data_IF_276115479727
#
_entry.id   IF_276115479727
#
_cell.length_a   1.000
_cell.length_b   1.000
_cell.length_c   1.000
_cell.angle_alpha   90.00
_cell.angle_beta   90.00
_cell.angle_gamma   90.00
#
_symmetry.space_group_name_H-M   'P 1'
#
loop_
_entity.id
_entity.type
_entity.pdbx_description
1 polymer ?
#
# COMPACT_ATOMS: atom_id res chain seq x y z
N UNK A 1 29.09 5.22 -43.36
CA UNK A 1 29.06 4.98 -41.04
C UNK A 1 27.79 4.88 -40.83
N UNK A 2 27.75 3.86 -40.64
CA UNK A 2 25.66 4.10 -40.08
C UNK A 2 26.22 4.51 -38.81
N UNK A 3 25.54 5.12 -37.90
CA UNK A 3 25.43 5.32 -36.60
C UNK A 3 24.50 5.21 -35.87
N UNK A 4 24.24 3.83 -35.22
CA UNK A 4 23.37 3.01 -34.79
C UNK A 4 22.90 4.08 -33.11
N UNK A 5 21.86 4.48 -33.10
CA UNK A 5 21.52 5.69 -32.14
C UNK A 5 21.10 4.23 -31.08
N UNK A 6 21.51 3.95 -30.05
CA UNK A 6 20.80 3.21 -28.76
C UNK A 6 19.86 4.12 -28.10
N UNK A 7 18.56 4.03 -28.87
CA UNK A 7 17.34 4.57 -27.59
C UNK A 7 17.03 3.21 -26.57
N UNK A 8 17.52 4.01 -25.08
CA UNK A 8 16.97 3.36 -23.78
C UNK A 8 16.00 3.77 -23.64
N UNK A 9 15.22 2.90 -23.69
CA UNK A 9 13.50 2.42 -23.57
C UNK A 9 13.66 2.58 -21.88
N UNK A 10 13.09 3.59 -21.29
CA UNK A 10 12.58 3.54 -19.99
C UNK A 10 12.09 2.67 -19.41
N UNK A 11 12.64 1.34 -18.48
CA UNK A 11 12.09 0.34 -18.10
C UNK A 11 11.27 0.47 -17.22
N UNK A 12 9.37 0.18 -16.97
CA UNK A 12 8.87 0.86 -15.81
C UNK A 12 9.57 0.50 -14.22
N UNK A 13 9.73 1.16 -13.77
CA UNK A 13 10.33 1.23 -12.48
C UNK A 13 9.24 0.80 -11.75
N UNK A 14 9.73 -0.63 -10.94
CA UNK A 14 9.11 -1.11 -9.64
C UNK A 14 9.42 -0.42 -8.94
N UNK A 15 9.16 0.49 -8.19
CA UNK A 15 9.48 0.85 -6.90
C UNK A 15 8.46 0.29 -6.08
N UNK A 16 8.85 -1.14 -5.26
CA UNK A 16 8.02 -1.47 -4.25
C UNK A 16 8.79 -1.12 -2.90
N UNK A 17 7.44 -0.83 -1.91
CA UNK A 17 7.77 -0.17 -0.66
C UNK A 17 6.27 -0.01 0.08
N UNK A 18 6.63 0.57 1.44
CA UNK A 18 5.25 1.38 1.97
C UNK A 18 5.49 1.47 3.50
N UNK A 19 4.84 2.63 3.75
CA UNK A 19 5.21 2.71 5.47
C UNK A 19 5.40 1.59 6.16
N UNK A 20 5.50 1.56 7.05
CA UNK A 20 5.87 0.18 8.24
C UNK A 20 5.68 1.00 9.72
N UNK A 21 5.76 2.25 9.80
CA UNK A 21 5.66 3.22 10.91
C UNK A 21 4.84 4.93 10.29
N UNK A 22 4.02 5.40 10.52
CA UNK A 22 3.14 4.80 10.86
C UNK A 22 2.69 3.89 9.94
N UNK A 23 2.08 2.64 10.18
CA UNK A 23 2.07 1.68 8.86
C UNK A 23 0.91 1.98 7.95
N UNK A 24 1.31 1.39 6.63
CA UNK A 24 -0.05 1.25 5.53
C UNK A 24 -1.38 0.52 6.26
N UNK A 25 -2.15 0.75 5.49
CA UNK A 25 -3.20 -0.53 5.54
C UNK A 25 -2.94 -1.77 5.05
N UNK A 26 -2.00 -2.15 4.05
CA UNK A 26 -2.05 -3.14 3.49
C UNK A 26 -1.02 -4.29 4.14
N UNK A 27 0.42 -2.86 4.71
CA UNK A 27 1.45 -3.46 5.78
C UNK A 27 0.53 -4.02 7.13
N UNK A 28 -0.31 -3.22 7.57
CA UNK A 28 -1.08 -3.91 8.91
C UNK A 28 -1.65 -5.27 8.50
N UNK A 29 -2.63 -5.36 7.21
CA UNK A 29 -3.23 -6.36 7.20
C UNK A 29 -2.06 -7.85 6.89
N UNK A 30 -1.57 -7.45 6.59
CA UNK A 30 -0.19 -8.50 5.92
C UNK A 30 0.32 -9.03 7.41
N UNK A 31 0.60 -8.15 8.41
CA UNK A 31 0.70 -8.42 9.99
C UNK A 31 -0.30 -9.22 10.25
N UNK A 32 -1.07 -8.85 10.57
CA UNK A 32 -2.42 -9.49 11.19
C UNK A 32 -2.89 -10.68 10.56
N UNK A 33 -2.86 -11.00 9.26
CA UNK A 33 -3.03 -12.10 8.37
C UNK A 33 -1.72 -13.73 8.69
N UNK A 34 -0.21 -12.90 9.16
CA UNK A 34 0.77 -13.06 9.24
C UNK A 34 0.36 -13.62 10.98
N UNK A 35 -0.29 -13.02 11.98
CA UNK A 35 -0.53 -13.10 13.14
C UNK A 35 -1.46 -14.09 13.71
N UNK A 36 -2.41 -14.64 12.71
CA UNK A 36 -3.41 -15.36 12.78
C UNK A 36 -3.14 -16.85 12.62
N UNK A 37 -2.39 -16.91 11.31
CA UNK A 37 -2.07 -18.48 11.01
C UNK A 37 -0.96 -18.65 10.92
N UNK A 38 -0.94 -19.78 11.39
CA UNK A 38 0.92 -20.65 11.40
C UNK A 38 1.02 -20.54 9.93
N UNK A 39 2.64 -20.33 9.12
CA UNK A 39 2.93 -20.41 8.34
C UNK A 39 2.92 -21.93 7.56
N UNK A 40 1.88 -22.44 6.86
CA UNK A 40 2.55 -23.69 6.12
C UNK A 40 1.96 -23.99 4.55
N UNK A 41 3.43 -24.22 4.14
CA UNK A 41 3.73 -24.34 2.45
C UNK A 41 3.38 -23.05 1.58
N UNK A 42 4.08 -23.12 0.20
CA UNK A 42 4.77 -21.64 -0.60
C UNK A 42 3.14 -21.06 -0.89
N UNK A 43 1.69 -21.42 -0.35
CA UNK A 43 0.50 -20.19 -0.76
C UNK A 43 0.72 -19.32 0.63
N UNK A 44 1.00 -20.25 1.69
CA UNK A 44 1.54 -19.68 3.02
C UNK A 44 -0.08 -18.98 3.88
N UNK A 45 -0.42 -19.29 4.97
CA UNK A 45 -1.72 -18.90 5.17
C UNK A 45 -1.58 -17.83 6.04
N UNK A 46 -2.25 -16.97 5.10
CA UNK A 46 -2.86 -15.56 5.76
C UNK A 46 -4.08 -15.94 6.69
N UNK A 47 -4.46 -15.45 7.98
CA UNK A 47 -5.53 -15.95 8.67
C UNK A 47 -5.76 -14.11 9.46
N UNK A 48 -6.14 -13.10 8.49
CA UNK A 48 -6.46 -11.53 9.35
C UNK A 48 -7.42 -12.17 9.98
N UNK A 49 -7.23 -11.28 11.07
CA UNK A 49 -9.07 -11.10 12.82
C UNK A 49 -8.80 -9.94 12.94
N UNK A 50 -8.34 -8.57 12.04
CA UNK A 50 -9.54 -7.78 11.87
C UNK A 50 -10.57 -7.37 11.06
N UNK A 51 -11.62 -7.18 11.32
CA UNK A 51 -12.60 -6.77 10.44
C UNK A 51 -12.27 -6.42 8.89
N UNK A 52 -11.50 -5.56 8.59
CA UNK A 52 -11.31 -5.01 7.67
C UNK A 52 -10.60 -5.94 6.41
N UNK A 53 -9.01 -6.42 7.25
CA UNK A 53 -8.47 -7.09 6.75
C UNK A 53 -8.95 -8.36 6.57
N UNK A 54 -9.91 -8.76 7.05
CA UNK A 54 -10.73 -9.78 6.60
C UNK A 54 -11.29 -9.59 5.44
N UNK A 55 -12.31 -8.35 5.18
CA UNK A 55 -12.84 -7.83 4.12
C UNK A 55 -11.80 -7.64 2.76
N UNK A 56 -10.54 -7.49 3.45
CA UNK A 56 -9.50 -6.92 1.99
C UNK A 56 -8.78 -8.50 1.59
N UNK A 57 -8.64 -9.56 2.88
CA UNK A 57 -8.46 -11.28 2.00
C UNK A 57 -9.70 -11.76 1.57
N UNK A 58 -11.07 -11.37 1.81
CA UNK A 58 -12.11 -12.59 1.04
C UNK A 58 -12.24 -11.49 -0.03
N UNK A 59 -12.14 -10.31 -0.26
CA UNK A 59 -12.17 -9.51 -1.56
C UNK A 59 -10.92 -9.72 -2.68
N UNK A 60 -9.86 -9.31 -2.29
CA UNK A 60 -8.47 -9.39 -2.79
C UNK A 60 -7.58 -10.54 -3.09
N UNK A 61 -7.71 -11.52 -2.19
CA UNK A 61 -7.45 -12.52 -1.92
C UNK A 61 -5.72 -12.59 -1.30
N UNK A 62 -4.72 -12.91 -1.19
CA UNK A 62 -3.65 -13.25 -0.26
C UNK A 62 -2.58 -12.58 -1.16
N UNK A 63 -2.79 -12.25 -2.47
CA UNK A 63 -2.06 -11.38 -3.60
C UNK A 63 -1.18 -10.28 -2.78
N UNK A 64 -2.53 -9.42 -1.97
CA UNK A 64 -2.37 -8.53 -1.85
C UNK A 64 -1.68 -8.16 -0.58
N UNK A 65 -1.70 -9.29 0.45
CA UNK A 65 -0.77 -9.49 2.11
C UNK A 65 0.70 -10.13 1.87
N UNK A 66 0.65 -11.00 0.63
CA UNK A 66 2.11 -11.05 0.35
C UNK A 66 2.67 -10.08 -0.36
N UNK A 67 1.92 -9.19 -1.51
CA UNK A 67 2.78 -8.14 -1.78
C UNK A 67 1.93 -6.80 -1.30
N UNK A 68 2.13 -6.60 -0.02
CA UNK A 68 1.72 -5.39 0.80
C UNK A 68 2.69 -4.25 0.52
N UNK A 69 3.87 -4.47 0.06
CA UNK A 69 4.59 -3.11 -0.61
C UNK A 69 4.74 -2.96 -2.32
N UNK A 70 3.90 -3.75 -3.05
CA UNK A 70 3.28 -3.99 -4.33
C UNK A 70 2.23 -3.19 -4.24
N UNK A 71 1.71 -1.94 -3.78
CA UNK A 71 0.67 -0.79 -4.20
C UNK A 71 0.86 0.29 -4.55
N UNK A 72 1.26 0.09 -5.82
CA UNK A 72 2.21 0.84 -6.92
C UNK A 72 1.21 1.14 -8.62
N UNK A 73 1.32 2.43 -8.89
CA UNK A 73 1.37 2.84 -10.71
C UNK A 73 2.17 2.42 -11.45
N UNK A 74 2.80 1.59 -12.37
CA UNK A 74 4.36 1.75 -12.86
C UNK A 74 4.27 2.92 -13.86
N UNK A 75 3.05 3.44 -14.35
CA UNK A 75 3.20 4.49 -15.86
C UNK A 75 2.12 5.86 -14.76
N UNK A 76 1.75 6.31 -14.28
CA UNK A 76 1.52 7.14 -13.47
C UNK A 76 2.49 8.81 -13.93
N UNK A 77 3.36 8.19 -13.65
CA UNK A 77 4.47 9.52 -14.32
C UNK A 77 4.52 11.09 -13.47
N UNK A 78 4.20 11.06 -12.03
CA UNK A 78 3.87 11.95 -11.57
C UNK A 78 2.31 12.65 -11.84
N UNK A 79 1.50 12.11 -12.51
CA UNK A 79 0.28 12.66 -12.59
C UNK A 79 -1.04 11.69 -11.84
N UNK A 80 -0.92 11.86 -10.32
CA UNK A 80 -1.71 11.56 -9.32
C UNK A 80 -2.85 11.98 -9.04
N UNK A 81 -2.88 13.58 -9.85
CA UNK A 81 -4.70 13.84 -10.06
C UNK A 81 -5.35 12.92 -11.14
N UNK A 82 -5.03 11.74 -11.36
CA UNK A 82 -5.71 11.17 -12.16
C UNK A 82 -6.28 9.87 -11.47
N UNK A 83 -6.10 9.76 -9.93
CA UNK A 83 -6.79 8.88 -9.71
C UNK A 83 -7.55 9.02 -8.63
N UNK A 84 -8.81 8.17 -9.40
CA UNK A 84 -10.02 8.72 -9.09
C UNK A 84 -10.33 8.87 -7.57
N UNK A 85 -11.10 9.21 -7.17
CA UNK A 85 -11.99 9.61 -5.66
C UNK A 85 -12.07 8.46 -5.53
N UNK A 86 -12.17 7.88 -4.00
CA UNK A 86 -12.24 6.69 -3.54
C UNK A 86 -11.49 5.87 -3.97
N UNK A 87 -10.46 6.31 -4.79
CA UNK A 87 -8.99 4.89 -5.20
C UNK A 87 -7.89 4.86 -4.56
N UNK A 88 -7.96 6.22 -4.30
CA UNK A 88 -6.45 6.72 -3.67
C UNK A 88 -6.10 5.19 -2.95
N UNK A 89 -6.18 4.88 -2.13
CA UNK A 89 -5.75 3.86 -0.96
C UNK A 89 -5.31 2.60 -1.73
N UNK A 90 -5.84 2.18 -2.74
CA UNK A 90 -5.54 0.48 -3.70
C UNK A 90 -5.62 0.87 -4.97
N UNK A 91 -5.10 2.06 -5.76
CA UNK A 91 -5.66 2.62 -7.06
C UNK A 91 -5.33 1.26 -8.09
N UNK A 92 -4.89 -0.20 -8.36
CA UNK A 92 -4.30 -1.23 -8.70
C UNK A 92 -5.53 -2.09 -8.21
N UNK A 93 -6.33 -2.63 -9.20
CA UNK A 93 -7.42 -3.60 -8.85
C UNK A 93 -7.08 -4.62 -7.96
N UNK A 94 -6.17 -5.14 -7.84
CA UNK A 94 -5.43 -5.86 -6.92
C UNK A 94 -5.53 -6.11 -5.22
N UNK A 95 -5.68 -4.56 -5.08
CA UNK A 95 -5.29 -4.05 -3.91
C UNK A 95 -6.93 -2.77 -3.73
N UNK A 96 -8.19 -3.34 -4.51
CA UNK A 96 -9.09 -2.23 -4.81
C UNK A 96 -10.43 -2.36 -2.89
N UNK A 97 -9.67 -3.25 -2.16
CA UNK A 97 -10.60 -3.94 -0.97
C UNK A 97 -10.43 -2.37 0.29
N UNK A 98 -8.61 -2.16 -0.17
CA UNK A 98 -7.79 -1.08 0.55
C UNK A 98 -8.71 0.12 0.40
N UNK A 99 -9.70 0.15 -0.39
CA UNK A 99 -10.73 2.09 -0.69
C UNK A 99 -11.34 1.41 0.22
N UNK A 100 -12.12 0.62 0.91
CA UNK A 100 -13.62 0.49 1.84
C UNK A 100 -13.36 1.27 2.70
N UNK A 101 -14.28 2.63 2.91
CA UNK A 101 -14.45 3.16 4.13
C UNK A 101 -14.66 2.17 5.26
N UNK A 102 -14.17 2.29 6.19
CA UNK A 102 -14.16 2.06 7.55
C UNK A 102 -13.63 2.49 8.65
N UNK A 103 -14.43 2.37 9.59
CA UNK A 103 -13.57 2.49 10.88
C UNK A 103 -12.67 1.78 11.31
N UNK A 104 -12.80 0.33 11.31
CA UNK A 104 -12.28 -0.89 11.54
C UNK A 104 -11.30 -1.28 11.33
N UNK A 105 -9.97 -0.68 10.04
CA UNK A 105 -9.11 -0.14 9.91
C UNK A 105 -7.84 -0.38 10.58
N UNK A 106 -7.36 -1.18 11.09
CA UNK A 106 -6.25 -1.07 12.16
C UNK A 106 -5.62 0.64 11.94
N UNK A 107 -5.69 1.30 12.91
CA UNK A 107 -4.82 2.67 12.88
C UNK A 107 -3.69 2.32 13.80
N UNK A 108 -2.60 3.60 14.13
CA UNK A 108 -1.74 3.98 15.00
C UNK A 108 -1.90 5.09 15.37
N UNK A 109 -1.83 4.54 17.26
CA UNK A 109 -2.11 6.06 17.53
C UNK A 109 -1.17 7.21 17.79
N UNK A 110 -1.99 8.17 17.90
CA UNK A 110 -0.78 9.63 17.63
C UNK A 110 -1.35 10.21 17.97
N UNK A 111 -0.48 11.41 18.71
CA UNK A 111 -1.05 13.01 19.73
C UNK A 111 -1.02 14.13 18.31
N UNK A 112 -1.48 14.76 17.96
CA UNK A 112 -1.14 16.64 17.89
C UNK A 112 0.21 17.07 18.60
N UNK A 113 1.40 18.00 17.97
CA UNK A 113 2.20 18.37 18.09
C UNK A 113 3.71 17.33 18.72
N UNK A 114 2.56 16.03 18.41
CA UNK A 114 3.89 14.64 18.41
C UNK A 114 4.93 14.75 17.43
N UNK A 115 6.26 14.94 17.99
CA UNK A 115 7.53 14.29 17.35
C UNK A 115 7.25 13.16 16.46
N UNK A 116 7.03 12.49 15.26
CA UNK A 116 6.59 11.56 14.76
C UNK A 116 7.80 11.39 13.49
N UNK A 117 7.80 10.05 14.01
CA UNK A 117 9.16 9.37 12.65
C UNK A 117 8.53 8.54 11.86
N UNK A 118 8.64 8.88 10.64
CA UNK A 118 7.85 7.59 9.45
C UNK A 118 9.15 6.97 9.09
N UNK A 119 8.81 5.43 8.92
CA UNK A 119 9.58 4.87 8.85
C UNK A 119 8.97 4.23 7.35
N UNK A 120 9.99 4.08 6.11
CA UNK A 120 9.37 3.00 4.98
C UNK A 120 10.32 1.91 4.83
N UNK A 121 9.69 1.00 4.73
CA UNK A 121 10.62 -0.22 3.93
C UNK A 121 10.43 0.19 2.88
N UNK A 122 11.43 0.40 2.14
CA UNK A 122 12.54 0.32 0.66
C UNK A 122 12.82 -1.16 0.03
N UNK A 123 11.74 -1.78 -0.24
CA UNK A 123 12.45 -3.53 -0.57
C UNK A 123 12.78 -3.30 -2.07
N UNK A 124 12.76 -2.24 -2.64
CA UNK A 124 13.34 -2.13 -4.09
C UNK A 124 13.69 -0.59 -3.97
N UNK A 125 14.77 -0.25 -3.64
CA UNK A 125 15.42 1.43 -3.75
C UNK A 125 15.37 1.79 -4.60
N UNK A 126 15.13 3.11 -4.48
CA UNK A 126 14.66 4.31 -5.87
C UNK A 126 15.03 5.39 -5.41
N UNK A 127 15.68 6.43 -6.13
CA UNK A 127 15.82 7.60 -6.06
C UNK A 127 14.01 8.46 -6.12
N UNK A 128 13.99 9.77 -5.03
CA UNK A 128 12.84 10.18 -5.35
C UNK A 128 12.35 10.99 -4.37
N UNK A 129 10.75 11.28 -4.11
CA UNK A 129 10.77 11.92 -3.28
C UNK A 129 9.13 11.05 -2.62
N UNK A 130 9.10 11.83 -1.21
CA UNK A 130 7.55 11.35 -0.68
C UNK A 130 6.81 12.92 -0.32
N UNK A 131 5.79 12.34 -0.54
CA UNK A 131 4.98 13.30 0.05
C UNK A 131 3.37 12.84 0.62
N UNK A 132 3.14 13.48 1.37
CA UNK A 132 2.41 12.78 2.62
C UNK A 132 1.19 14.04 2.90
N UNK A 133 -0.06 13.37 3.07
CA UNK A 133 -1.44 14.56 3.22
C UNK A 133 -1.98 13.48 4.16
N UNK A 134 -2.45 14.76 5.15
CA UNK A 134 -3.52 14.19 6.50
C UNK A 134 -4.47 14.29 5.75
N UNK A 135 -6.05 13.71 6.40
CA UNK A 135 -7.48 14.04 6.11
C UNK A 135 -7.79 15.49 6.69
N UNK A 136 -8.61 16.41 6.57
CA UNK A 136 -9.18 17.11 7.10
C UNK A 136 -10.17 17.50 8.33
N UNK A 137 -10.01 17.84 9.47
CA UNK A 137 -10.92 18.25 10.17
C UNK A 137 -12.41 17.78 10.10
N UNK A 138 -12.96 16.76 10.42
CA UNK A 138 -14.55 16.46 10.15
C UNK A 138 -14.88 15.43 9.02
N UNK A 139 -13.77 14.94 8.48
CA UNK A 139 -13.80 13.68 7.63
C UNK A 139 -13.98 12.78 8.26
N UNK A 140 -14.34 11.87 7.70
CA UNK A 140 -15.48 10.35 8.26
C UNK A 140 -15.17 9.27 7.81
N UNK A 141 -14.26 8.64 8.16
CA UNK A 141 -13.70 7.36 7.38
C UNK A 141 -14.59 5.90 7.47
N UNK A 142 -15.94 6.24 7.90
CA UNK A 142 -17.18 5.28 7.37
C UNK A 142 -17.70 5.71 6.05
N UNK A 143 -17.44 7.04 5.37
CA UNK A 143 -18.28 7.50 4.23
C UNK A 143 -17.19 7.14 3.06
#
# INVERSE_FOLDING_TARGET
ALATVLVALPTAAQAHGGLTNPATRTYQCYLDGLRGGEAAGESGNMLPTNDACRNAFDTDGNYSFYNWYGNLLGTIAGRHDTIADGKLCGPDSRFNAYNTPSSAWPTTQVSAGQNLTFQYAAVARHPGYFTTWITKDGWDQDE
#
